data_IF_466039325380
#
_entry.id   IF_466039325380
#
_cell.length_a   1.000
_cell.length_b   1.000
_cell.length_c   1.000
_cell.angle_alpha   90.00
_cell.angle_beta   90.00
_cell.angle_gamma   90.00
#
_symmetry.space_group_name_H-M   'P 1'
#
loop_
_entity.id
_entity.type
_entity.pdbx_description
1 polymer ?
#
# COMPACT_ATOMS: atom_id res chain seq x y z
N UNK A 1 14.97 65.66 25.44
CA UNK A 1 14.07 66.68 24.47
C UNK A 1 14.80 65.89 23.35
N UNK A 2 14.53 66.07 22.31
CA UNK A 2 13.15 66.10 21.97
C UNK A 2 13.34 65.77 20.94
N UNK A 3 12.37 64.63 19.79
CA UNK A 3 12.29 64.97 18.62
C UNK A 3 13.00 64.17 17.70
N UNK A 4 13.08 62.50 17.22
CA UNK A 4 13.54 61.97 16.06
C UNK A 4 13.06 60.51 16.69
N UNK A 5 12.17 59.96 16.98
CA UNK A 5 11.48 58.66 17.61
C UNK A 5 11.00 58.13 16.47
N UNK A 6 10.21 58.66 15.42
CA UNK A 6 8.91 58.53 14.69
C UNK A 6 9.60 58.14 12.92
N UNK A 7 10.63 57.80 12.89
CA UNK A 7 11.03 57.20 11.32
C UNK A 7 11.65 55.92 11.26
N UNK A 8 11.43 55.31 12.52
CA UNK A 8 11.95 53.57 12.35
C UNK A 8 10.56 52.95 12.12
N UNK A 9 9.60 53.31 12.41
CA UNK A 9 8.23 52.48 12.81
C UNK A 9 7.73 51.78 11.13
N UNK A 10 8.16 52.41 10.26
CA UNK A 10 7.39 52.50 8.48
C UNK A 10 8.69 51.69 7.87
N UNK A 11 9.54 51.37 8.29
CA UNK A 11 10.24 50.06 7.43
C UNK A 11 10.33 48.96 7.58
N UNK A 12 9.33 48.24 8.58
CA UNK A 12 8.97 46.89 9.47
C UNK A 12 7.75 46.11 8.26
N UNK A 13 7.45 46.57 7.34
CA UNK A 13 6.01 46.08 7.00
C UNK A 13 6.61 45.79 5.50
N UNK A 14 7.55 45.53 5.24
CA UNK A 14 8.67 44.41 3.64
C UNK A 14 9.11 43.36 3.97
N UNK A 15 8.92 42.76 4.84
CA UNK A 15 9.63 41.38 5.34
C UNK A 15 8.68 40.24 5.95
N UNK A 16 8.09 40.35 5.21
CA UNK A 16 6.81 38.92 5.30
C UNK A 16 6.02 38.39 4.03
N UNK A 17 6.73 38.56 2.59
CA UNK A 17 6.98 38.20 1.73
C UNK A 17 7.78 37.30 1.42
N UNK A 18 8.20 36.16 2.15
CA UNK A 18 9.42 35.04 1.11
C UNK A 18 8.83 33.48 1.99
N UNK A 19 7.54 33.27 2.69
CA UNK A 19 7.24 32.34 3.39
C UNK A 19 5.79 31.91 2.97
N UNK A 20 5.12 32.65 1.80
CA UNK A 20 3.58 31.59 1.35
C UNK A 20 3.63 30.94 0.29
N UNK A 21 4.74 30.74 -0.53
CA UNK A 21 4.87 29.53 -1.35
C UNK A 21 5.02 27.57 -0.76
N UNK A 22 5.60 28.01 0.90
CA UNK A 22 6.01 26.90 1.25
C UNK A 22 5.12 26.39 2.35
N UNK A 23 3.61 26.79 2.29
CA UNK A 23 3.21 26.42 3.03
C UNK A 23 1.60 25.64 2.46
N UNK A 24 1.75 26.05 0.91
CA UNK A 24 1.44 25.01 0.10
C UNK A 24 1.68 23.39 -0.39
N UNK A 25 3.21 23.48 -0.43
CA UNK A 25 4.14 22.59 -0.93
C UNK A 25 3.59 21.58 0.58
N UNK A 26 3.53 21.78 2.16
CA UNK A 26 3.40 21.39 3.43
C UNK A 26 2.09 20.82 3.52
N UNK A 27 1.31 21.35 2.39
CA UNK A 27 -0.24 20.85 2.88
C UNK A 27 -0.46 19.54 1.40
N UNK A 28 0.47 19.18 0.70
CA UNK A 28 0.34 18.31 -0.13
C UNK A 28 0.55 16.95 1.06
N UNK A 29 -0.58 16.19 0.74
CA UNK A 29 -0.34 14.87 1.58
C UNK A 29 1.17 14.41 1.01
N UNK A 30 1.73 14.51 2.08
CA UNK A 30 3.16 13.60 1.66
C UNK A 30 2.89 12.28 0.76
N UNK A 31 3.43 12.00 0.27
CA UNK A 31 2.90 10.59 -0.48
C UNK A 31 3.13 9.50 0.97
N UNK A 32 2.25 8.64 1.08
CA UNK A 32 2.45 7.89 2.51
C UNK A 32 3.00 6.75 1.72
N UNK A 33 4.41 7.00 2.11
CA UNK A 33 5.94 5.56 1.83
C UNK A 33 5.06 4.31 2.64
N UNK A 34 4.03 4.06 3.50
CA UNK A 34 3.51 3.27 3.86
C UNK A 34 2.81 2.24 3.48
N UNK A 35 3.07 0.91 3.98
CA UNK A 35 2.34 -0.37 3.17
C UNK A 35 0.79 -0.14 3.24
N UNK A 36 0.06 0.19 1.56
CA UNK A 36 -1.60 0.11 1.29
C UNK A 36 -1.92 -1.41 1.41
N UNK A 37 -2.57 -1.24 2.37
CA UNK A 37 -3.25 -2.32 2.53
C UNK A 37 -4.96 -2.51 1.31
N UNK A 38 -4.69 -3.77 -0.29
CA UNK A 38 -5.78 -3.17 -1.04
C UNK A 38 -6.70 -4.70 -0.88
N UNK A 39 -7.86 -4.84 -0.79
CA UNK A 39 -8.89 -5.85 -1.20
C UNK A 39 -9.33 -5.81 -2.50
N UNK A 40 -9.08 -6.69 -3.29
CA UNK A 40 -8.76 -6.65 -4.99
C UNK A 40 -10.52 -6.66 -4.70
N UNK A 41 -11.17 -6.30 -5.88
CA UNK A 41 -12.72 -5.81 -6.21
C UNK A 41 -13.08 -7.47 -6.25
N UNK A 42 -12.75 -8.16 -7.76
CA UNK A 42 -12.21 -9.33 -7.66
C UNK A 42 -11.63 -10.00 -7.12
N UNK A 43 -11.72 -11.05 -6.09
CA UNK A 43 -10.65 -12.01 -5.24
C UNK A 43 -10.35 -13.09 -6.42
N UNK A 44 -10.96 -13.28 -7.57
CA UNK A 44 -11.48 -15.09 -8.07
C UNK A 44 -11.19 -16.08 -7.12
N UNK A 45 -12.07 -16.19 -6.11
CA UNK A 45 -12.08 -16.99 -5.39
C UNK A 45 -12.94 -17.98 -5.45
N UNK A 46 -13.05 -19.18 -5.71
CA UNK A 46 -14.49 -20.11 -5.78
C UNK A 46 -14.67 -21.11 -3.94
N UNK A 47 -13.41 -21.17 -3.25
CA UNK A 47 -13.75 -20.89 -1.66
C UNK A 47 -14.26 -20.26 -0.87
N UNK A 48 -15.57 -20.12 -0.53
CA UNK A 48 -16.33 -18.98 0.04
C UNK A 48 -15.54 -18.63 1.39
N UNK A 49 -14.67 -19.52 1.97
CA UNK A 49 -13.90 -19.33 3.30
C UNK A 49 -13.15 -17.93 2.91
N UNK A 50 -12.22 -18.51 1.79
CA UNK A 50 -11.60 -17.32 1.27
C UNK A 50 -11.35 -16.28 1.48
N UNK A 51 -10.18 -15.83 1.68
CA UNK A 51 -9.66 -13.73 1.49
C UNK A 51 -8.68 -13.82 1.05
N UNK A 52 -8.88 -12.93 -0.35
CA UNK A 52 -7.24 -12.45 -0.82
C UNK A 52 -6.85 -10.80 -0.48
N UNK A 53 -5.69 -10.26 0.20
CA UNK A 53 -5.35 -9.42 0.75
C UNK A 53 -4.65 -8.97 -0.09
N UNK A 54 -3.69 -7.70 -0.61
CA UNK A 54 -2.66 -7.19 -0.71
C UNK A 54 -2.41 -5.77 -0.18
N UNK A 55 -0.86 -6.15 -0.10
CA UNK A 55 0.26 -5.16 0.56
C UNK A 55 0.62 -4.81 -0.76
N UNK A 56 0.55 -3.22 -0.70
CA UNK A 56 1.79 -2.82 -2.08
C UNK A 56 2.21 -1.80 -1.03
N UNK A 57 3.71 -1.83 -1.69
CA UNK A 57 4.39 -0.66 -1.31
C UNK A 57 5.07 0.28 -2.36
N UNK A 58 3.88 1.45 -2.95
CA UNK A 58 4.61 2.36 -3.54
C UNK A 58 5.60 2.92 -3.89
N UNK A 59 6.94 2.67 -3.05
CA UNK A 59 8.21 3.21 -3.13
C UNK A 59 9.15 2.50 -3.90
N UNK A 60 8.79 0.92 -3.77
CA UNK A 60 9.39 -0.03 -4.41
C UNK A 60 8.82 -0.99 -5.04
N UNK A 61 7.31 -0.58 -5.85
CA UNK A 61 6.35 -1.09 -6.59
C UNK A 61 6.26 -2.72 -6.04
N UNK A 62 6.60 -2.97 -4.23
CA UNK A 62 6.21 -4.66 -4.22
C UNK A 62 5.01 -4.04 -4.15
N UNK A 63 4.64 -5.98 -4.13
CA UNK A 63 3.28 -6.49 -3.44
C UNK A 63 3.34 -7.39 -3.02
N UNK A 64 2.50 -7.93 -1.91
CA UNK A 64 2.27 -8.87 -1.32
C UNK A 64 0.91 -9.71 -0.97
N UNK A 65 0.84 -10.61 -1.53
CA UNK A 65 -0.43 -11.34 -1.68
C UNK A 65 -0.90 -12.19 -0.49
N UNK A 66 -1.75 -11.93 0.10
CA UNK A 66 -2.34 -12.97 1.23
C UNK A 66 -3.49 -13.60 0.60
N UNK A 67 -3.55 -14.84 0.45
CA UNK A 67 -4.49 -16.04 0.47
C UNK A 67 -4.94 -16.53 1.30
N UNK A 68 -6.32 -16.36 2.39
CA UNK A 68 -5.93 -17.30 3.55
C UNK A 68 -7.61 -17.69 3.55
N UNK A 69 -7.71 -19.00 4.07
CA UNK A 69 -9.03 -20.03 4.15
C UNK A 69 -9.03 -20.72 5.33
N UNK A 70 -9.63 -21.57 5.91
CA UNK A 70 -9.93 -22.51 6.56
C UNK A 70 -8.88 -23.86 5.99
N UNK A 71 -8.30 -24.14 6.75
CA UNK A 71 -6.70 -25.09 7.01
C UNK A 71 -7.46 -26.69 5.79
N UNK A 72 -8.96 -26.67 6.53
CA UNK A 72 -9.68 -28.08 6.00
C UNK A 72 -9.98 -27.61 4.09
N UNK A 73 -10.14 -26.38 4.15
CA UNK A 73 -10.55 -26.29 2.14
C UNK A 73 -9.57 -25.40 1.59
N UNK A 74 -8.64 -25.62 2.23
CA UNK A 74 -7.27 -25.05 1.64
C UNK A 74 -6.35 -26.31 -0.02
N UNK A 75 -6.69 -25.29 -1.15
CA UNK A 75 -6.00 -25.81 -2.30
C UNK A 75 -5.18 -25.09 -2.37
N UNK A 76 -3.67 -25.35 -2.83
CA UNK A 76 -2.65 -24.60 -3.12
C UNK A 76 -2.84 -24.38 -4.18
N UNK A 77 -3.46 -25.02 -5.39
CA UNK A 77 -3.43 -25.20 -6.73
C UNK A 77 -4.74 -24.10 -7.37
N UNK A 78 -5.69 -24.23 -6.23
CA UNK A 78 -6.74 -22.52 -6.44
C UNK A 78 -6.70 -21.17 -5.91
N UNK A 79 -5.03 -21.55 -4.14
CA UNK A 79 -4.66 -20.34 -4.05
C UNK A 79 -3.25 -19.34 -4.91
N UNK A 80 -2.90 -20.09 -5.82
CA UNK A 80 -1.74 -19.86 -6.26
C UNK A 80 -2.33 -19.15 -7.96
N UNK A 81 -3.59 -19.85 -8.58
CA UNK A 81 -4.43 -19.44 -9.92
C UNK A 81 -4.98 -18.30 -9.43
N UNK A 82 -5.78 -18.02 -8.12
CA UNK A 82 -6.22 -16.83 -7.50
C UNK A 82 -5.16 -15.46 -7.23
N UNK A 83 -4.01 -15.77 -7.37
CA UNK A 83 -2.48 -14.91 -6.98
C UNK A 83 -2.04 -14.51 -7.87
N UNK A 84 -2.16 -15.62 -9.21
CA UNK A 84 -1.61 -14.77 -10.63
C UNK A 84 -2.90 -13.76 -11.28
N UNK A 85 -4.79 -14.05 -10.84
CA UNK A 85 -5.28 -13.27 -11.62
C UNK A 85 -5.61 -12.03 -10.86
N UNK A 86 -5.22 -12.32 -9.63
CA UNK A 86 -5.35 -10.74 -8.66
C UNK A 86 -4.23 -10.03 -9.28
N UNK A 87 -3.24 -10.68 -9.18
CA UNK A 87 -2.01 -10.21 -9.50
C UNK A 87 -2.12 -9.29 -11.03
N UNK A 88 -2.18 -9.92 -11.81
CA UNK A 88 -2.62 -9.66 -13.20
C UNK A 88 -3.65 -8.66 -13.79
N UNK A 89 -4.73 -8.08 -12.55
CA UNK A 89 -5.73 -7.62 -12.33
C UNK A 89 -5.36 -6.32 -11.56
N UNK A 90 -4.21 -6.20 -11.03
CA UNK A 90 -3.23 -5.22 -10.54
C UNK A 90 -2.77 -4.95 -11.23
N UNK A 91 -1.71 -5.69 -12.57
CA UNK A 91 -1.34 -4.51 -13.17
C UNK A 91 -2.25 -4.26 -14.59
N UNK A 92 -3.09 -4.90 -14.59
CA UNK A 92 -4.35 -4.31 -15.63
C UNK A 92 -4.78 -2.80 -15.24
N UNK A 93 -4.94 -2.94 -14.11
CA UNK A 93 -5.38 -1.33 -13.56
C UNK A 93 -4.04 -0.16 -13.27
N UNK A 94 -3.06 -1.08 -13.22
CA UNK A 94 -1.66 0.25 -13.51
C UNK A 94 -0.78 0.24 -14.68
N UNK A 95 -0.95 0.80 -15.88
CA UNK A 95 -0.94 0.82 -16.99
C UNK A 95 1.00 1.08 -16.73
N UNK A 96 1.55 1.46 -16.12
CA UNK A 96 2.95 1.66 -16.24
C UNK A 96 3.59 0.67 -15.95
N UNK A 97 2.78 -0.99 -15.73
CA UNK A 97 3.31 -2.03 -15.21
C UNK A 97 3.57 -2.78 -16.34
N UNK A 98 4.81 -3.48 -17.11
CA UNK A 98 4.88 -4.40 -18.31
C UNK A 98 5.13 -5.91 -17.77
N UNK A 99 5.19 -5.89 -16.16
CA UNK A 99 5.10 -7.19 -15.55
C UNK A 99 5.45 -7.30 -14.22
N UNK A 100 5.76 -8.41 -13.55
CA UNK A 100 6.60 -8.39 -12.15
C UNK A 100 7.57 -9.66 -12.01
N UNK A 101 8.07 -9.77 -11.35
CA UNK A 101 8.89 -10.42 -11.02
C UNK A 101 9.10 -11.38 -9.12
N UNK A 102 8.82 -12.37 -9.24
CA UNK A 102 9.31 -13.02 -7.59
C UNK A 102 10.25 -12.49 -6.64
N UNK A 103 10.10 -11.84 -5.96
CA UNK A 103 10.82 -11.45 -4.80
C UNK A 103 11.39 -12.73 -4.16
N UNK A 104 10.43 -13.35 -3.28
CA UNK A 104 10.82 -14.78 -2.61
C UNK A 104 10.08 -16.05 -3.37
N UNK A 105 10.66 -17.12 -3.18
CA UNK A 105 9.10 -18.26 -3.18
C UNK A 105 8.42 -18.02 -2.17
N UNK A 106 6.98 -18.68 -3.29
CA UNK A 106 5.87 -18.51 -2.71
C UNK A 106 5.84 -19.64 -1.20
N UNK A 107 4.93 -19.36 -0.04
CA UNK A 107 4.66 -20.17 0.88
C UNK A 107 3.79 -20.27 1.53
N UNK A 108 3.20 -20.99 2.21
CA UNK A 108 2.29 -21.58 2.97
C UNK A 108 2.25 -21.69 4.06
N UNK A 109 1.67 -20.89 5.07
CA UNK A 109 1.89 -21.14 6.68
C UNK A 109 0.48 -22.09 6.94
N UNK A 110 0.10 -22.36 8.18
CA UNK A 110 -0.84 -22.80 8.66
C UNK A 110 -0.47 -22.56 10.35
N UNK A 111 -1.94 -22.09 10.84
CA UNK A 111 -1.94 -21.37 12.14
C UNK A 111 -3.23 -21.74 12.70
N UNK A 112 -3.26 -21.50 13.99
CA UNK A 112 -4.27 -22.17 14.66
C UNK A 112 -5.02 -20.65 15.38
N UNK A 113 -6.18 -20.28 15.12
CA UNK A 113 -6.80 -19.01 15.68
C UNK A 113 -6.91 -19.47 17.22
N UNK A 114 -6.59 -18.64 18.11
CA UNK A 114 -6.45 -19.22 19.61
C UNK A 114 -7.52 -18.64 19.67
N UNK A 115 -8.33 -17.74 19.67
CA UNK A 115 -10.12 -17.06 20.21
C UNK A 115 -11.05 -18.22 19.42
N UNK A 116 -11.02 -18.83 18.08
CA UNK A 116 -12.03 -19.24 17.80
C UNK A 116 -11.80 -20.99 17.83
N UNK A 117 -10.49 -20.80 17.63
CA UNK A 117 -9.89 -22.80 17.80
C UNK A 117 -9.62 -23.01 16.07
N UNK A 118 -10.55 -22.29 15.45
CA UNK A 118 -10.39 -22.94 13.87
C UNK A 118 -8.89 -22.80 13.28
N UNK A 119 -8.45 -23.90 12.52
CA UNK A 119 -7.43 -23.83 11.92
C UNK A 119 -7.28 -22.71 10.33
N UNK A 120 -6.39 -22.06 10.04
CA UNK A 120 -6.11 -21.36 9.12
C UNK A 120 -5.14 -21.80 8.19
N UNK A 121 -5.39 -21.67 6.63
CA UNK A 121 -4.16 -21.84 5.65
C UNK A 121 -3.78 -20.55 5.29
N UNK A 122 -2.51 -19.77 4.98
CA UNK A 122 -2.65 -18.68 4.32
C UNK A 122 -1.61 -18.66 3.52
N UNK A 123 -1.72 -18.93 2.37
CA UNK A 123 -1.20 -18.91 1.05
C UNK A 123 -0.30 -17.40 0.66
N UNK A 124 1.09 -17.16 0.87
CA UNK A 124 1.59 -16.19 0.81
C UNK A 124 2.31 -16.13 -0.83
N UNK A 125 2.30 -14.88 -1.59
CA UNK A 125 3.33 -14.82 -2.58
C UNK A 125 3.72 -13.12 -2.26
N UNK A 126 5.07 -13.07 -3.30
CA UNK A 126 5.97 -11.88 -2.60
C UNK A 126 6.43 -11.57 -4.38
N UNK A 127 5.81 -10.30 -5.17
CA UNK A 127 6.27 -9.85 -6.24
C UNK A 127 6.63 -8.17 -6.10
N UNK A 128 7.30 -8.10 -7.41
CA UNK A 128 7.96 -6.65 -7.38
C UNK A 128 7.76 -6.40 -8.80
N UNK A 129 6.40 -5.41 -9.16
CA UNK A 129 6.28 -4.99 -10.37
C UNK A 129 7.32 -4.76 -11.50
N UNK A 130 7.68 -4.21 -12.49
CA UNK A 130 8.44 -3.49 -13.63
C UNK A 130 7.85 -2.42 -14.61
N UNK A 131 8.20 -1.44 -14.53
CA UNK A 131 7.53 -0.29 -15.15
C UNK A 131 8.96 -0.23 -16.17
#
# INVERSE_FOLDING_TARGET
MKKIFALVAAVFCFSAVAFADEIDDLLKPQPDNGIETIIPEDQHVTNKTARVELQYTPLTDEVRLFYTCHAVAFDQGEAMNTALAVLKDFQDQHDEYYGYKYMKRDSVKYYKDEKTGFKWAMYQSYVRFQR
#
